data_IF_338182704193
#
_entry.id   IF_338182704193
#
_cell.length_a   1.000
_cell.length_b   1.000
_cell.length_c   1.000
_cell.angle_alpha   90.00
_cell.angle_beta   90.00
_cell.angle_gamma   90.00
#
_symmetry.space_group_name_H-M   'P 1'
#
loop_
_entity.id
_entity.type
_entity.pdbx_description
1 polymer ?
#
# COMPACT_ATOMS: atom_id res chain seq x y z
N UNK A 1 44.64 -14.29 -13.48
CA UNK A 1 42.88 -14.63 -13.62
C UNK A 1 42.23 -14.57 -11.88
N UNK A 2 42.82 -14.61 -10.84
CA UNK A 2 42.56 -14.16 -9.71
C UNK A 2 42.87 -12.80 -9.15
N UNK A 3 43.37 -11.93 -9.83
CA UNK A 3 43.21 -10.68 -9.66
C UNK A 3 42.26 -9.75 -10.20
N UNK A 4 41.62 -10.37 -11.50
CA UNK A 4 40.56 -9.78 -11.77
C UNK A 4 38.96 -10.01 -10.78
N UNK A 5 38.73 -11.32 -10.90
CA UNK A 5 37.26 -11.70 -9.85
C UNK A 5 38.08 -10.98 -8.84
N UNK A 6 38.76 -10.75 -7.58
CA UNK A 6 38.84 -9.92 -6.60
C UNK A 6 38.37 -8.36 -6.87
N UNK A 7 39.15 -8.11 -7.80
CA UNK A 7 38.72 -6.65 -8.24
C UNK A 7 37.39 -6.38 -8.55
N UNK A 8 36.45 -7.15 -9.37
CA UNK A 8 35.14 -6.96 -9.39
C UNK A 8 34.26 -6.86 -8.09
N UNK A 9 34.59 -8.12 -7.04
CA UNK A 9 33.51 -8.24 -5.84
C UNK A 9 34.48 -7.07 -5.20
N UNK A 10 35.45 -6.22 -5.11
CA UNK A 10 35.91 -5.08 -4.43
C UNK A 10 34.93 -3.94 -5.07
N UNK A 11 34.99 -4.27 -6.51
CA UNK A 11 33.99 -2.79 -6.93
C UNK A 11 32.63 -2.66 -6.65
N UNK A 12 32.14 -4.20 -6.45
CA UNK A 12 30.48 -4.49 -5.71
C UNK A 12 30.62 -3.68 -4.75
N UNK A 13 31.17 -4.35 -3.78
CA UNK A 13 31.46 -4.06 -2.50
C UNK A 13 31.69 -2.31 -1.99
N UNK A 14 32.22 -1.79 -2.65
CA UNK A 14 32.65 -0.35 -2.78
C UNK A 14 31.63 0.42 -3.49
N UNK A 15 30.69 -0.19 -4.36
CA UNK A 15 29.51 1.31 -4.83
C UNK A 15 28.29 0.63 -3.62
N UNK A 16 28.26 -0.60 -3.28
CA UNK A 16 27.38 -0.18 -2.11
C UNK A 16 26.81 0.41 -1.12
N UNK A 17 28.32 0.50 -0.59
CA UNK A 17 29.06 1.20 1.02
C UNK A 17 28.64 2.06 -0.01
N UNK A 18 29.27 3.15 -1.13
CA UNK A 18 28.86 4.18 -1.64
C UNK A 18 27.61 4.66 -1.93
N UNK A 19 26.85 3.74 -2.42
CA UNK A 19 25.18 4.07 -2.44
C UNK A 19 24.49 3.56 -0.81
N UNK A 20 24.95 3.15 -0.02
CA UNK A 20 24.31 3.37 1.58
C UNK A 20 24.71 4.74 2.18
N UNK A 21 25.75 5.20 1.77
CA UNK A 21 26.68 6.34 2.57
C UNK A 21 25.84 7.80 1.98
N UNK A 22 25.32 7.43 0.73
CA UNK A 22 24.97 8.73 -0.46
C UNK A 22 23.24 9.00 0.29
N UNK A 23 22.39 7.70 0.27
CA UNK A 23 21.10 7.44 0.40
C UNK A 23 20.65 7.73 1.97
N UNK A 24 22.16 6.79 3.14
CA UNK A 24 21.54 6.94 4.19
C UNK A 24 21.39 8.43 4.75
N UNK A 25 21.91 9.29 4.19
CA UNK A 25 21.80 10.86 4.99
C UNK A 25 20.34 11.25 4.91
N UNK A 26 19.59 10.63 4.25
CA UNK A 26 17.54 10.63 3.79
C UNK A 26 17.24 9.97 4.62
N UNK A 27 17.84 8.51 5.02
CA UNK A 27 17.29 7.59 6.07
C UNK A 27 16.99 7.85 7.25
N UNK A 28 15.81 8.40 8.14
CA UNK A 28 15.39 8.58 9.15
C UNK A 28 15.17 7.40 10.55
N UNK A 29 14.74 7.28 11.45
CA UNK A 29 14.39 6.66 12.65
C UNK A 29 12.95 7.39 12.89
N UNK A 30 12.20 6.88 13.01
CA UNK A 30 10.51 7.18 13.30
C UNK A 30 10.10 6.30 14.56
N UNK A 31 10.04 7.61 15.71
CA UNK A 31 9.35 6.89 17.13
C UNK A 31 8.02 6.92 17.36
N UNK A 32 6.81 6.50 16.00
CA UNK A 32 5.49 6.83 16.56
C UNK A 32 4.75 5.81 17.06
N UNK A 33 5.69 4.48 17.81
CA UNK A 33 5.13 3.61 18.73
C UNK A 33 5.45 3.25 20.18
N UNK A 34 5.17 1.99 20.87
CA UNK A 34 6.16 2.14 21.95
C UNK A 34 7.58 1.24 22.29
N UNK A 35 7.48 0.76 21.77
CA UNK A 35 8.88 -0.44 21.93
C UNK A 35 10.09 -0.15 20.60
N UNK A 36 9.42 -0.20 19.82
CA UNK A 36 10.28 -0.82 18.41
C UNK A 36 10.05 0.94 17.20
N UNK A 37 10.92 1.16 17.00
CA UNK A 37 11.08 2.48 15.98
C UNK A 37 11.08 2.06 14.05
N UNK A 38 10.61 2.51 13.47
CA UNK A 38 10.23 2.26 12.26
C UNK A 38 10.81 3.39 10.95
N UNK A 39 11.72 2.52 10.08
CA UNK A 39 12.55 3.48 9.48
C UNK A 39 11.85 4.57 8.02
N UNK A 40 12.01 5.32 8.08
CA UNK A 40 11.85 6.68 7.20
C UNK A 40 12.49 6.86 6.01
N UNK A 41 12.04 7.43 5.34
CA UNK A 41 13.16 8.47 4.57
C UNK A 41 12.77 9.60 3.67
N UNK A 42 12.94 10.86 3.93
CA UNK A 42 13.01 12.60 3.43
C UNK A 42 12.81 12.30 2.11
N UNK A 43 11.80 11.92 1.57
CA UNK A 43 11.47 11.88 0.23
C UNK A 43 11.53 13.04 -0.77
N UNK A 44 11.23 14.16 0.14
CA UNK A 44 11.40 15.58 -0.40
C UNK A 44 11.54 16.46 1.06
N UNK A 45 12.23 17.82 0.61
CA UNK A 45 11.86 18.67 1.86
C UNK A 45 11.08 18.96 3.22
N UNK A 46 11.44 18.30 4.13
CA UNK A 46 10.31 18.07 5.60
C UNK A 46 8.98 17.28 4.87
N UNK A 47 9.18 16.08 3.87
CA UNK A 47 8.28 15.44 3.99
C UNK A 47 8.97 14.09 4.36
N UNK A 48 8.21 13.41 5.03
CA UNK A 48 9.17 11.83 5.28
C UNK A 48 7.69 10.80 4.92
N UNK A 49 8.17 10.06 4.06
CA UNK A 49 7.47 8.77 3.79
C UNK A 49 8.24 7.10 4.61
N UNK A 50 7.16 6.86 5.30
CA UNK A 50 7.11 5.29 6.16
C UNK A 50 6.07 4.40 5.94
N UNK A 51 5.76 3.81 6.87
CA UNK A 51 4.81 2.25 7.01
C UNK A 51 3.98 2.82 7.78
N UNK A 52 2.69 2.55 7.00
CA UNK A 52 1.68 3.03 7.81
C UNK A 52 1.57 2.17 9.66
N UNK A 53 1.56 0.84 9.21
CA UNK A 53 1.92 -0.22 10.07
C UNK A 53 2.58 0.37 11.23
N UNK A 54 3.73 1.09 11.14
CA UNK A 54 4.89 1.92 11.85
C UNK A 54 3.98 3.09 12.57
N UNK A 55 3.24 3.33 11.80
CA UNK A 55 2.81 4.91 12.85
C UNK A 55 1.58 5.21 13.72
N UNK A 56 1.64 4.02 15.29
CA UNK A 56 0.16 3.65 16.01
C UNK A 56 -0.21 5.66 16.52
N UNK A 57 0.52 6.17 16.70
CA UNK A 57 0.25 7.50 17.18
C UNK A 57 -0.07 8.75 16.00
N UNK A 58 -0.89 9.38 16.61
CA UNK A 58 -1.10 10.67 15.35
C UNK A 58 -0.68 11.68 16.14
N UNK A 59 -0.30 11.46 17.72
CA UNK A 59 0.56 13.00 18.18
C UNK A 59 1.78 12.37 18.87
N UNK A 60 2.90 13.09 18.95
CA UNK A 60 3.89 12.71 19.84
C UNK A 60 5.07 12.11 19.23
N UNK A 61 5.06 12.09 17.32
CA UNK A 61 5.46 11.50 16.34
C UNK A 61 7.35 12.02 16.77
N UNK A 62 8.22 11.19 16.81
CA UNK A 62 9.63 11.87 17.05
C UNK A 62 10.52 11.28 15.73
N UNK A 63 11.16 12.07 14.72
CA UNK A 63 11.88 11.53 13.75
C UNK A 63 12.87 12.07 14.27
N UNK A 64 13.88 10.90 14.19
CA UNK A 64 15.44 11.05 14.59
C UNK A 64 16.33 11.30 13.04
N UNK A 65 17.09 12.09 12.83
CA UNK A 65 17.34 12.95 11.35
C UNK A 65 19.25 11.93 11.70
N UNK A 66 19.73 12.18 10.76
CA UNK A 66 20.67 11.76 10.38
C UNK A 66 21.96 12.54 11.23
N UNK A 67 22.62 12.65 11.75
CA UNK A 67 23.70 13.04 12.62
C UNK A 67 22.72 12.93 14.30
N UNK A 68 21.90 12.23 14.35
CA UNK A 68 21.19 11.95 15.83
C UNK A 68 20.10 12.91 16.13
N UNK A 69 19.97 14.46 15.26
CA UNK A 69 19.16 15.12 16.17
C UNK A 69 17.37 14.83 15.86
N UNK A 70 17.02 14.92 17.06
CA UNK A 70 15.37 14.47 17.04
C UNK A 70 14.46 15.81 17.19
N UNK A 71 13.69 15.78 16.03
CA UNK A 71 12.61 16.85 15.83
C UNK A 71 11.27 15.95 15.86
N UNK A 72 10.29 17.01 15.93
CA UNK A 72 8.89 16.52 16.10
C UNK A 72 8.19 16.35 14.64
N UNK A 73 7.44 15.16 14.24
CA UNK A 73 6.84 15.50 12.90
C UNK A 73 4.96 15.52 13.54
N UNK A 74 4.19 15.66 12.35
CA UNK A 74 2.87 15.69 12.43
C UNK A 74 2.63 14.80 11.22
N UNK A 75 1.85 14.11 11.70
CA UNK A 75 1.19 13.11 10.59
C UNK A 75 0.25 13.74 9.56
N UNK A 76 0.41 13.56 8.12
CA UNK A 76 -0.15 14.31 6.81
C UNK A 76 -1.32 13.45 6.43
N UNK A 77 -1.17 11.81 6.90
CA UNK A 77 -1.95 11.23 6.28
C UNK A 77 -1.50 9.72 6.16
N UNK A 78 -2.29 9.09 5.93
CA UNK A 78 -1.92 7.37 5.72
C UNK A 78 -3.29 6.49 4.89
N UNK A 79 -2.07 5.47 4.37
CA UNK A 79 -3.08 4.76 3.50
C UNK A 79 -2.63 3.43 3.95
N UNK A 80 -3.38 2.76 5.15
CA UNK A 80 -3.49 1.41 5.42
C UNK A 80 -3.30 0.13 4.12
N UNK A 81 -3.85 0.25 2.39
CA UNK A 81 -3.89 -0.25 2.04
C UNK A 81 -2.54 -0.14 0.93
N UNK A 82 -1.90 0.68 1.19
CA UNK A 82 -0.23 0.87 0.33
C UNK A 82 0.66 0.32 1.49
N UNK A 83 0.09 0.78 2.84
CA UNK A 83 1.26 0.50 3.85
C UNK A 83 1.92 1.58 3.92
N UNK A 84 1.46 2.75 3.29
CA UNK A 84 2.00 4.22 3.35
C UNK A 84 1.62 5.18 4.73
N UNK A 85 2.45 5.46 5.07
CA UNK A 85 2.13 7.20 5.97
C UNK A 85 3.24 7.95 5.60
N UNK A 86 2.84 9.79 5.88
CA UNK A 86 3.40 10.82 5.11
C UNK A 86 3.34 11.74 6.64
N UNK A 87 4.82 12.07 6.84
CA UNK A 87 4.97 12.87 8.05
C UNK A 87 5.67 14.03 7.61
N UNK A 88 4.73 15.59 8.23
CA UNK A 88 5.44 16.33 8.13
C UNK A 88 6.54 17.03 9.41
N UNK A 89 7.71 17.58 8.65
CA UNK A 89 8.49 18.11 9.69
C UNK A 89 9.45 19.48 9.42
N UNK A 90 9.17 20.53 10.29
CA UNK A 90 9.39 21.92 10.02
C UNK A 90 10.72 22.56 9.69
N UNK A 91 11.76 21.24 10.20
CA UNK A 91 13.30 21.46 9.43
C UNK A 91 13.74 20.40 8.56
N UNK A 92 13.36 20.17 7.35
CA UNK A 92 13.90 18.84 6.62
C UNK A 92 15.32 19.38 5.50
N UNK A 93 16.24 18.11 5.56
CA UNK A 93 17.36 18.41 4.68
C UNK A 93 17.09 19.09 3.18
N UNK A 94 18.26 19.44 2.84
CA UNK A 94 17.89 19.75 0.80
C UNK A 94 17.65 18.93 0.19
N UNK A 95 18.34 17.85 0.23
CA UNK A 95 19.32 16.52 -0.14
C UNK A 95 18.07 15.35 -0.46
N UNK A 96 17.34 15.55 -1.58
CA UNK A 96 16.37 14.42 -1.77
C UNK A 96 17.29 13.19 -2.77
N UNK A 97 16.96 12.02 -1.56
CA UNK A 97 17.98 10.84 -2.46
C UNK A 97 17.21 10.93 -3.66
N UNK A 98 18.04 10.25 -4.93
CA UNK A 98 18.28 10.10 -6.16
C UNK A 98 17.12 8.86 -6.33
N UNK A 99 15.59 9.27 -7.36
CA UNK A 99 15.31 8.15 -7.28
C UNK A 99 15.43 7.58 -8.35
N UNK A 100 15.22 6.21 -8.75
CA UNK A 100 15.31 5.45 -10.03
C UNK A 100 13.70 4.53 -10.67
N UNK A 101 13.92 4.82 -11.68
CA UNK A 101 12.40 3.66 -12.11
C UNK A 101 13.00 2.60 -11.72
N UNK A 102 11.73 1.93 -10.97
CA UNK A 102 11.06 0.60 -10.51
C UNK A 102 10.83 -0.50 -11.77
N UNK A 103 10.38 0.13 -12.83
CA UNK A 103 10.30 -0.67 -13.93
C UNK A 103 11.30 -1.22 -14.50
N UNK A 104 11.98 -0.93 -14.50
CA UNK A 104 13.60 -0.82 -14.65
C UNK A 104 13.79 -2.30 -14.14
N UNK A 105 13.75 -2.65 -13.02
CA UNK A 105 13.90 -3.83 -12.33
C UNK A 105 13.44 -5.58 -12.85
N UNK A 106 14.45 -6.10 -12.61
CA UNK A 106 14.29 -7.41 -13.16
C UNK A 106 14.43 -8.47 -12.16
N UNK A 107 14.10 -9.74 -12.11
CA UNK A 107 14.27 -10.70 -11.16
C UNK A 107 15.92 -11.09 -11.44
N UNK A 108 16.64 -11.18 -9.55
CA UNK A 108 18.10 -11.27 -9.76
C UNK A 108 18.62 -10.38 -9.92
N UNK A 109 18.10 -9.05 -10.00
CA UNK A 109 19.05 -7.56 -9.84
C UNK A 109 18.93 -7.63 -8.44
N UNK A 110 20.59 -7.42 -8.18
CA UNK A 110 20.77 -7.12 -6.10
C UNK A 110 20.56 -5.86 -6.27
N UNK A 111 19.99 -5.74 -5.18
CA UNK A 111 19.24 -4.34 -4.22
C UNK A 111 20.03 -4.40 -2.72
N UNK A 112 20.10 -3.09 -2.33
CA UNK A 112 20.06 -2.77 -1.03
C UNK A 112 19.38 -1.41 -0.49
N UNK A 113 18.36 -2.79 0.89
CA UNK A 113 17.64 -2.19 1.41
C UNK A 113 18.41 -1.54 2.94
N UNK A 114 17.98 -0.06 3.16
CA UNK A 114 18.30 0.65 4.31
C UNK A 114 17.42 0.55 5.35
N UNK A 115 18.30 0.63 6.84
CA UNK A 115 16.91 1.35 7.74
C UNK A 115 17.94 2.09 8.80
N UNK A 116 17.08 2.33 9.94
CA UNK A 116 17.79 2.90 10.84
C UNK A 116 17.55 2.54 12.26
N UNK A 117 18.44 2.53 12.92
CA UNK A 117 18.24 1.97 14.48
C UNK A 117 17.68 2.77 15.54
N UNK A 118 16.64 2.30 16.25
CA UNK A 118 16.23 2.99 17.54
C UNK A 118 17.46 4.26 18.13
N UNK A 119 18.91 3.90 18.28
CA UNK A 119 19.71 5.21 17.94
C UNK A 119 20.42 5.58 17.43
N UNK A 120 19.72 5.60 15.73
CA UNK A 120 20.32 6.49 14.37
C UNK A 120 20.96 6.13 13.62
N UNK A 121 21.51 4.66 14.39
CA UNK A 121 22.61 4.06 13.46
C UNK A 121 22.23 3.37 12.00
N UNK A 122 22.98 3.99 10.71
CA UNK A 122 22.20 3.33 9.33
C UNK A 122 23.06 1.62 9.90
N UNK A 123 21.63 0.55 8.81
CA UNK A 123 21.57 -0.27 9.29
C UNK A 123 20.84 -0.86 7.69
N UNK A 124 22.17 -1.56 7.00
CA UNK A 124 21.89 -1.90 5.56
C UNK A 124 21.63 -3.83 5.68
N UNK A 125 20.83 -4.18 4.32
CA UNK A 125 20.46 -5.55 4.35
C UNK A 125 20.60 -5.45 2.45
N UNK A 126 21.51 -6.28 1.95
CA UNK A 126 21.41 -6.65 0.78
C UNK A 126 20.91 -8.25 0.47
N UNK A 127 20.46 -8.28 -1.25
CA UNK A 127 19.33 -9.27 -1.57
C UNK A 127 19.52 -9.19 -2.99
N UNK A 128 18.61 -9.91 -3.82
CA UNK A 128 17.78 -9.73 -5.24
C UNK A 128 16.59 -9.70 -5.10
N UNK A 129 16.13 -9.15 -6.29
CA UNK A 129 15.19 -8.67 -6.64
C UNK A 129 14.65 -10.51 -6.81
N UNK A 130 13.66 -10.88 -6.02
CA UNK A 130 12.97 -12.59 -5.41
C UNK A 130 11.88 -12.81 -6.24
N UNK A 131 11.16 -11.75 -6.66
CA UNK A 131 10.38 -12.02 -7.39
C UNK A 131 9.22 -10.51 -8.02
N UNK A 132 9.11 -10.88 -9.39
CA UNK A 132 8.27 -9.24 -9.88
C UNK A 132 7.09 -9.11 -10.49
N UNK A 133 6.21 -8.76 -10.53
CA UNK A 133 5.19 -9.32 -11.39
C UNK A 133 4.31 -7.26 -11.68
N UNK A 134 3.39 -7.84 -12.50
CA UNK A 134 2.90 -6.24 -13.22
C UNK A 134 1.54 -5.62 -11.79
N UNK A 135 0.88 -4.91 -12.23
CA UNK A 135 0.29 -4.43 -11.05
C UNK A 135 -0.36 -5.34 -10.88
N UNK A 136 -0.56 -4.94 -8.95
CA UNK A 136 -0.71 -5.72 -7.63
C UNK A 136 -2.14 -4.83 -7.25
N UNK A 137 -3.03 -5.88 -6.74
CA UNK A 137 -4.23 -5.20 -5.56
C UNK A 137 -4.23 -6.02 -4.56
N UNK A 138 -4.09 -5.58 -3.33
CA UNK A 138 -4.21 -6.69 -2.36
C UNK A 138 -5.64 -6.11 -1.72
N UNK A 139 -6.67 -7.45 -0.59
CA UNK A 139 -7.95 -7.46 -0.46
C UNK A 139 -8.24 -6.26 0.67
N UNK A 140 -7.26 -5.05 0.70
CA UNK A 140 -7.85 -3.47 1.10
C UNK A 140 -7.92 -2.81 0.16
N UNK A 141 -8.11 -2.88 -1.34
CA UNK A 141 -8.44 -2.46 -2.64
C UNK A 141 -6.83 -1.10 -2.69
N UNK A 142 -6.27 -1.20 -1.86
CA UNK A 142 -4.58 -0.41 -2.36
C UNK A 142 -4.13 -1.02 -3.43
N UNK A 143 -4.11 -0.18 -4.60
CA UNK A 143 -3.46 -0.45 -5.65
C UNK A 143 -1.45 -0.55 -5.94
N UNK A 144 -0.68 -1.17 -6.12
CA UNK A 144 0.72 -0.92 -6.30
C UNK A 144 1.01 -1.24 -7.80
N UNK A 145 1.72 -0.65 -8.02
CA UNK A 145 2.01 -0.56 -9.92
C UNK A 145 2.45 -1.33 -10.35
N UNK A 146 3.57 -2.15 -9.42
CA UNK A 146 4.00 -3.36 -9.55
C UNK A 146 3.77 -4.21 -7.72
N UNK A 147 4.37 -5.44 -8.00
CA UNK A 147 4.18 -6.01 -6.96
C UNK A 147 5.66 -6.96 -6.77
N UNK A 148 6.91 -6.32 -5.71
CA UNK A 148 8.12 -6.32 -6.10
C UNK A 148 8.31 -7.27 -4.85
N UNK A 149 8.94 -8.54 -4.83
CA UNK A 149 9.16 -9.30 -3.10
C UNK A 149 10.56 -9.23 -3.33
N UNK A 150 11.52 -9.20 -2.28
CA UNK A 150 12.77 -9.26 -1.97
C UNK A 150 13.03 -10.61 -1.44
N UNK A 151 14.21 -10.90 -1.93
CA UNK A 151 14.97 -11.97 -1.64
C UNK A 151 16.10 -11.45 -0.08
N UNK A 152 16.09 -10.77 0.70
CA UNK A 152 17.05 -10.33 1.79
C UNK A 152 15.98 -9.94 2.81
N UNK A 153 16.79 -10.14 4.33
CA UNK A 153 16.37 -10.11 5.55
C UNK A 153 15.87 -8.74 5.65
N UNK A 154 14.64 -8.47 5.99
CA UNK A 154 14.27 -7.18 6.22
C UNK A 154 13.90 -7.47 7.99
N UNK A 155 14.96 -6.93 8.83
CA UNK A 155 15.24 -7.27 10.14
C UNK A 155 13.90 -6.06 11.01
N UNK A 156 13.76 -6.34 12.08
CA UNK A 156 12.54 -5.14 12.63
C UNK A 156 13.69 -3.66 13.07
N UNK A 157 12.23 -2.83 13.02
CA UNK A 157 12.69 -1.20 11.96
C UNK A 157 13.11 -1.13 10.52
N UNK A 158 13.57 -2.27 10.12
CA UNK A 158 13.66 -1.95 8.67
C UNK A 158 12.23 -1.44 7.30
N UNK A 159 11.26 -1.71 7.79
CA UNK A 159 10.03 -1.33 7.42
C UNK A 159 9.89 -0.06 7.61
N UNK A 160 9.54 0.78 5.81
CA UNK A 160 9.89 2.24 5.55
C UNK A 160 11.13 2.85 5.17
N UNK A 161 12.31 1.94 5.09
CA UNK A 161 13.23 2.73 4.73
C UNK A 161 13.52 2.41 3.50
N UNK A 162 13.91 2.84 2.50
CA UNK A 162 14.13 2.73 1.28
C UNK A 162 15.07 1.57 0.60
N UNK A 163 14.88 1.04 -0.89
CA UNK A 163 14.68 -0.07 -1.07
C UNK A 163 16.07 0.66 -2.57
N UNK A 164 17.37 0.43 -2.37
CA UNK A 164 18.25 1.09 -3.60
C UNK A 164 18.17 -0.22 -4.96
N UNK A 165 18.22 0.30 -5.70
CA UNK A 165 19.28 -0.37 -6.94
C UNK A 165 20.60 -0.41 -7.11
N UNK A 166 21.33 -1.15 -7.54
CA UNK A 166 22.66 -1.31 -8.12
C UNK A 166 23.30 0.38 -8.32
N UNK A 167 22.74 1.18 -8.52
CA UNK A 167 23.00 2.65 -9.00
C UNK A 167 23.13 3.33 -7.59
N UNK A 168 22.71 3.01 -6.59
CA UNK A 168 22.07 3.38 -5.48
C UNK A 168 20.73 4.51 -5.36
N UNK A 169 19.95 4.50 -6.43
CA UNK A 169 18.92 5.17 -6.48
C UNK A 169 17.80 4.48 -5.99
N UNK A 170 17.13 5.11 -4.96
CA UNK A 170 15.34 5.21 -4.73
C UNK A 170 14.48 4.11 -5.53
N UNK A 171 14.40 2.88 -5.52
CA UNK A 171 13.38 2.67 -6.29
C UNK A 171 11.72 1.73 -5.26
N UNK A 172 12.05 2.16 -4.24
CA UNK A 172 10.83 2.13 -3.35
C UNK A 172 10.92 2.06 -1.92
N UNK A 173 9.82 1.86 -1.49
CA UNK A 173 9.92 2.16 0.39
C UNK A 173 9.45 0.25 0.57
N UNK A 174 10.30 -0.40 1.72
CA UNK A 174 10.22 -1.70 2.18
C UNK A 174 9.39 -2.01 3.24
N UNK A 175 8.47 -2.87 3.08
CA UNK A 175 7.35 -3.36 3.55
C UNK A 175 7.26 -4.93 3.91
N UNK A 176 6.50 -4.84 5.64
CA UNK A 176 6.36 -6.20 5.64
C UNK A 176 4.43 -6.60 5.75
N UNK A 177 4.18 -5.55 6.17
CA UNK A 177 2.78 -5.58 5.96
C UNK A 177 1.90 -5.87 4.77
N UNK A 178 2.41 -5.68 3.85
CA UNK A 178 1.80 -5.66 2.46
C UNK A 178 2.19 -7.87 2.42
N UNK A 179 3.06 -8.50 2.71
CA UNK A 179 3.42 -9.53 2.13
C UNK A 179 3.46 -10.62 3.49
N UNK A 180 2.55 -10.72 3.86
CA UNK A 180 2.25 -11.36 5.33
C UNK A 180 3.26 -11.88 5.61
N UNK A 181 4.14 -11.24 6.28
CA UNK A 181 5.64 -11.35 6.75
C UNK A 181 6.77 -11.18 5.97
N UNK A 182 6.79 -11.55 4.46
CA UNK A 182 7.35 -11.26 3.45
C UNK A 182 7.92 -9.98 3.07
N UNK A 183 9.07 -9.88 2.58
CA UNK A 183 9.53 -8.59 2.29
C UNK A 183 8.90 -8.38 1.05
N UNK A 184 8.44 -7.18 1.00
CA UNK A 184 7.81 -6.44 -0.22
C UNK A 184 8.13 -5.02 -0.39
N UNK A 185 8.56 -4.31 -1.77
CA UNK A 185 8.66 -3.05 -1.65
C UNK A 185 7.39 -2.26 -2.64
N UNK A 186 6.96 -1.15 -1.98
CA UNK A 186 6.21 -0.52 -2.63
C UNK A 186 7.00 0.17 -3.08
N UNK A 187 6.67 0.27 -4.87
CA UNK A 187 7.26 1.16 -5.31
C UNK A 187 7.22 2.68 -5.83
N UNK A 188 8.34 3.35 -6.19
CA UNK A 188 8.47 4.43 -6.27
C UNK A 188 7.01 5.20 -6.70
N UNK A 189 6.84 5.17 -7.85
CA UNK A 189 4.92 5.35 -8.83
C UNK A 189 4.23 5.35 -8.37
N UNK A 190 4.14 4.07 -6.97
CA UNK A 190 2.64 4.23 -5.99
C UNK A 190 2.97 5.43 -5.21
N UNK A 191 4.20 5.26 -4.29
CA UNK A 191 4.68 6.26 -3.36
C UNK A 191 4.83 7.50 -3.54
N UNK A 192 4.64 8.19 -4.78
CA UNK A 192 4.70 9.24 -5.39
C UNK A 192 3.28 9.55 -5.16
N UNK A 193 2.34 9.11 -5.97
CA UNK A 193 0.94 8.86 -6.04
C UNK A 193 0.28 8.89 -4.61
N UNK A 194 0.77 8.09 -3.94
CA UNK A 194 0.00 8.27 -2.34
C UNK A 194 0.49 9.55 -1.93
N UNK A 195 1.61 9.89 -1.99
CA UNK A 195 2.43 11.03 -0.92
C UNK A 195 1.53 12.16 -1.89
N UNK A 196 1.03 12.59 -2.75
CA UNK A 196 0.40 13.83 -3.26
C UNK A 196 -0.76 13.73 -3.04
N UNK A 197 -2.01 12.53 -2.67
CA UNK A 197 -2.84 12.60 -2.33
C UNK A 197 -3.20 12.50 -0.83
N UNK A 198 -2.16 11.92 -0.31
CA UNK A 198 -2.16 12.47 1.19
C UNK A 198 -1.69 13.72 1.58
N UNK A 199 -0.86 14.37 1.33
CA UNK A 199 -0.15 15.94 1.48
C UNK A 199 -1.41 16.43 1.17
N UNK A 200 -2.05 16.68 -0.46
CA UNK A 200 -3.34 17.31 -0.77
C UNK A 200 -4.85 17.09 0.34
N UNK A 201 -5.16 15.75 0.71
CA UNK A 201 -6.76 15.36 0.91
C UNK A 201 -5.98 14.95 2.78
N UNK A 202 -4.95 14.38 3.18
CA UNK A 202 -5.06 13.60 3.87
C UNK A 202 -4.96 12.17 4.22
N UNK A 203 -6.11 11.89 3.20
CA UNK A 203 -6.66 10.57 3.07
C UNK A 203 -6.32 10.22 2.02
N UNK A 204 -6.22 8.87 1.19
CA UNK A 204 -6.83 8.51 -0.55
C UNK A 204 -8.24 8.44 -0.56
N UNK A 205 -8.56 9.13 -1.11
CA UNK A 205 -10.42 8.87 -1.82
C UNK A 205 -10.47 7.92 -2.02
N UNK A 206 -11.37 7.28 -1.81
CA UNK A 206 -11.94 5.34 -2.32
C UNK A 206 -13.64 5.24 -2.50
N UNK A 207 -13.94 5.05 -3.47
CA UNK A 207 -15.38 4.95 -4.02
C UNK A 207 -16.11 3.73 -3.00
N UNK A 208 -16.92 3.70 -2.20
CA UNK A 208 -17.96 2.76 -1.56
C UNK A 208 -19.08 2.63 -1.57
N UNK A 209 -19.65 1.20 -1.42
CA UNK A 209 -21.10 1.55 -1.65
C UNK A 209 -21.51 1.44 -0.19
N UNK A 210 -20.59 1.17 1.06
CA UNK A 210 -21.26 1.24 2.14
C UNK A 210 -22.32 -0.02 2.97
N UNK A 211 -21.72 -1.30 2.10
CA UNK A 211 -22.59 -2.63 2.71
C UNK A 211 -21.11 -3.55 2.93
N UNK A 212 -21.79 -4.64 4.23
CA UNK A 212 -21.02 -5.59 4.16
C UNK A 212 -21.55 -6.54 3.81
N UNK A 213 -21.23 -7.81 3.30
CA UNK A 213 -21.87 -8.85 2.38
C UNK A 213 -20.26 -10.11 2.84
N UNK A 214 -21.80 -11.47 2.81
CA UNK A 214 -20.78 -12.84 2.53
C UNK A 214 -21.57 -13.61 1.78
N UNK A 215 -20.52 -14.51 0.98
CA UNK A 215 -21.30 -15.47 0.50
C UNK A 215 -22.26 -16.46 0.64
N UNK A 216 -23.33 -16.57 0.31
CA UNK A 216 -24.33 -17.30 0.25
C UNK A 216 -24.95 -18.28 -1.00
N UNK A 217 -25.07 -19.58 -0.58
CA UNK A 217 -26.23 -20.00 -1.60
C UNK A 217 -27.38 -19.79 -1.90
N UNK A 218 -27.53 -19.39 -3.53
CA UNK A 218 -28.66 -18.80 -4.44
C UNK A 218 -29.81 -20.39 -4.34
N UNK A 219 -30.90 -20.03 -3.66
CA UNK A 219 -31.74 -21.76 -3.77
C UNK A 219 -32.32 -21.36 -4.70
N UNK A 220 -31.94 -22.77 -5.26
CA UNK A 220 -32.55 -23.58 -6.80
C UNK A 220 -33.49 -22.76 -7.49
N UNK A 221 -34.41 -22.98 -6.97
CA UNK A 221 -35.93 -22.44 -7.19
C UNK A 221 -35.72 -20.36 -7.79
N UNK A 222 -34.55 -20.29 -7.14
CA UNK A 222 -34.45 -18.61 -7.40
C UNK A 222 -33.04 -18.78 -9.11
N UNK A 223 -32.63 -19.84 -9.13
CA UNK A 223 -31.15 -20.19 -9.56
C UNK A 223 -32.27 -19.89 -11.19
N UNK A 224 -32.88 -20.89 -11.39
CA UNK A 224 -33.79 -21.08 -12.83
C UNK A 224 -34.62 -19.59 -13.28
N UNK A 225 -34.40 -18.30 -12.04
CA UNK A 225 -34.59 -17.26 -13.06
C UNK A 225 -33.66 -16.35 -13.06
N UNK A 226 -32.20 -16.83 -12.54
CA UNK A 226 -31.24 -15.35 -13.03
C UNK A 226 -30.89 -15.80 -14.34
N UNK A 227 -29.93 -14.71 -15.09
CA UNK A 227 -29.63 -14.90 -16.61
C UNK A 227 -28.20 -15.90 -16.57
N UNK A 228 -27.81 -16.04 -15.30
CA UNK A 228 -26.55 -16.97 -15.14
C UNK A 228 -26.94 -18.08 -14.05
N UNK A 229 -26.56 -19.18 -14.62
CA UNK A 229 -27.03 -20.07 -13.55
C UNK A 229 -26.12 -20.23 -11.74
N UNK A 230 -26.03 -18.83 -11.77
CA UNK A 230 -25.17 -18.36 -10.24
C UNK A 230 -25.59 -18.93 -9.15
N UNK A 231 -24.71 -20.25 -9.09
CA UNK A 231 -25.15 -20.76 -7.44
C UNK A 231 -24.86 -19.83 -6.17
N UNK A 232 -23.82 -19.00 -6.39
CA UNK A 232 -23.63 -17.77 -4.89
C UNK A 232 -23.98 -16.62 -5.29
N UNK A 233 -24.53 -16.06 -4.49
CA UNK A 233 -24.53 -14.58 -4.00
C UNK A 233 -23.87 -13.88 -3.39
N UNK A 234 -24.19 -12.55 -2.86
CA UNK A 234 -23.35 -12.03 -1.85
C UNK A 234 -24.88 -11.37 -0.79
N UNK A 235 -24.92 -12.59 0.08
CA UNK A 235 -26.21 -11.78 1.06
C UNK A 235 -25.27 -10.20 1.98
N UNK A 236 -26.34 -9.39 1.72
CA UNK A 236 -26.01 -7.95 2.33
C UNK A 236 -26.64 -8.20 4.13
N UNK A 237 -25.40 -8.40 4.74
CA UNK A 237 -25.26 -8.01 6.49
C UNK A 237 -24.92 -7.20 7.11
N UNK A 238 -24.69 -5.91 6.70
CA UNK A 238 -24.98 -4.77 7.00
C UNK A 238 -25.21 -3.54 5.91
N UNK A 239 -26.03 -2.95 6.24
CA UNK A 239 -25.81 -1.52 5.69
C UNK A 239 -25.54 0.02 6.39
N UNK A 240 -24.78 0.34 5.66
CA UNK A 240 -24.21 1.93 6.87
C UNK A 240 -24.96 2.85 6.49
N UNK A 241 -25.54 3.18 8.01
CA UNK A 241 -26.39 4.48 7.85
C UNK A 241 -25.76 5.90 7.48
N UNK A 242 -26.91 6.43 6.43
CA UNK A 242 -26.48 7.22 5.48
C UNK A 242 -25.50 7.28 4.62
N UNK A 243 -25.10 6.02 4.02
CA UNK A 243 -24.13 5.54 3.30
C UNK A 243 -24.86 5.15 2.03
N UNK A 244 -24.01 4.95 0.64
CA UNK A 244 -24.26 5.14 -0.87
C UNK A 244 -25.47 4.12 -0.76
N UNK A 245 -25.64 2.76 -0.47
CA UNK A 245 -26.27 1.98 -0.42
C UNK A 245 -27.59 1.89 0.34
N UNK A 246 -27.67 2.77 0.85
CA UNK A 246 -28.82 2.88 2.24
C UNK A 246 -30.09 4.08 1.36
N UNK A 247 -29.22 5.02 0.38
CA UNK A 247 -29.49 6.15 -0.35
C UNK A 247 -29.79 5.33 -1.43
N UNK A 248 -29.56 4.73 -1.81
CA UNK A 248 -29.69 4.03 -3.02
C UNK A 248 -31.21 2.46 -2.71
N UNK A 249 -31.64 2.02 -1.59
CA UNK A 249 -32.41 1.59 -1.07
C UNK A 249 -32.29 0.04 -0.91
N UNK A 250 -30.91 -0.02 -0.59
CA UNK A 250 -30.39 -1.51 -0.51
C UNK A 250 -30.73 -2.27 0.70
N UNK A 251 -31.29 -3.34 1.05
CA UNK A 251 -32.04 -3.77 1.90
C UNK A 251 -30.77 -4.75 3.05
N UNK A 252 -30.90 -4.98 4.02
CA UNK A 252 -30.78 -5.83 5.12
C UNK A 252 -31.23 -7.44 4.21
N UNK A 253 -30.39 -8.26 4.13
CA UNK A 253 -30.77 -9.64 3.33
C UNK A 253 -30.90 -9.71 1.82
N UNK A 254 -30.71 -8.07 1.52
CA UNK A 254 -30.99 -8.48 -0.37
C UNK A 254 -29.63 -9.34 -0.64
N UNK A 255 -29.66 -10.46 -1.68
CA UNK A 255 -28.67 -11.47 -1.97
C UNK A 255 -28.04 -10.53 -3.76
N UNK A 256 -27.21 -10.04 -3.73
CA UNK A 256 -26.20 -9.52 -5.30
C UNK A 256 -25.50 -10.68 -5.16
N UNK A 257 -26.03 -10.41 -6.62
CA UNK A 257 -25.52 -11.65 -7.33
C UNK A 257 -24.87 -10.73 -8.97
N UNK A 258 -25.38 -9.58 -9.03
CA UNK A 258 -24.97 -8.81 -10.35
C UNK A 258 -24.38 -7.46 -9.80
N UNK A 259 -22.98 -7.19 -10.69
CA UNK A 259 -22.36 -5.56 -10.32
C UNK A 259 -21.86 -5.29 -11.21
N UNK A 260 -22.21 -4.09 -11.90
CA UNK A 260 -21.67 -3.64 -13.27
C UNK A 260 -21.78 -4.57 -14.72
N UNK A 261 -22.91 -5.82 -14.11
CA UNK A 261 -23.18 -6.39 -15.51
C UNK A 261 -22.60 -7.60 -15.23
N UNK A 262 -21.40 -7.82 -14.36
CA UNK A 262 -21.26 -8.70 -14.31
C UNK A 262 -21.57 -10.04 -13.42
N UNK A 263 -21.95 -10.80 -12.79
CA UNK A 263 -21.58 -12.00 -12.13
C UNK A 263 -20.59 -11.59 -11.06
N UNK A 264 -21.37 -12.00 -9.65
CA UNK A 264 -20.38 -11.75 -8.57
C UNK A 264 -20.67 -12.64 -7.58
N UNK A 265 -19.70 -14.03 -7.67
CA UNK A 265 -19.51 -14.73 -6.64
C UNK A 265 -18.78 -14.38 -4.79
N UNK A 266 -17.82 -13.80 -5.22
CA UNK A 266 -16.83 -12.98 -3.99
C UNK A 266 -17.01 -12.20 -3.16
N UNK A 267 -16.41 -11.43 -2.66
CA UNK A 267 -16.42 -10.07 -1.52
C UNK A 267 -15.20 -9.67 -2.95
N UNK A 268 -14.38 -9.66 -3.09
CA UNK A 268 -13.02 -9.48 -4.47
C UNK A 268 -13.50 -8.67 -5.48
N UNK A 269 -14.38 -9.38 -6.08
CA UNK A 269 -15.46 -9.27 -7.26
C UNK A 269 -15.82 -8.11 -7.10
N UNK A 270 -16.38 -7.17 -5.90
CA UNK A 270 -16.95 -5.87 -5.73
C UNK A 270 -15.65 -4.87 -5.91
N UNK A 271 -14.74 -5.47 -5.00
CA UNK A 271 -13.31 -4.87 -5.25
C UNK A 271 -12.75 -4.67 -6.42
N UNK A 272 -12.88 -5.01 -7.32
CA UNK A 272 -12.59 -5.21 -8.43
C UNK A 272 -13.31 -4.25 -9.52
N UNK A 273 -14.97 -4.07 -8.85
CA UNK A 273 -15.94 -2.90 -9.96
C UNK A 273 -15.36 -1.55 -9.27
N UNK A 274 -15.54 -1.88 -7.75
CA UNK A 274 -15.08 -0.46 -7.15
C UNK A 274 -13.79 -0.23 -7.57
N UNK A 275 -12.71 -0.55 -7.91
CA UNK A 275 -11.30 -0.09 -8.36
C UNK A 275 -11.00 0.45 -9.59
N UNK A 276 -11.83 0.49 -10.32
CA UNK A 276 -12.35 0.77 -11.83
C UNK A 276 -13.14 2.31 -11.49
N UNK A 277 -13.95 2.65 -10.57
CA UNK A 277 -14.78 3.02 -10.78
C UNK A 277 -14.40 4.55 -9.77
N UNK A 278 -15.26 5.96 -10.36
CA UNK A 278 -14.40 6.86 -9.06
C UNK A 278 -15.65 7.47 -8.51
N UNK A 279 -15.32 8.17 -7.33
CA UNK A 279 -16.38 8.96 -6.81
C UNK A 279 -17.65 9.42 -7.10
N UNK A 280 -18.95 9.24 -7.25
CA UNK A 280 -20.12 9.68 -7.55
C UNK A 280 -20.22 8.91 -8.96
N UNK A 281 -19.21 8.36 -9.40
CA UNK A 281 -20.34 7.00 -10.34
C UNK A 281 -21.18 6.25 -10.00
N UNK A 282 -22.63 6.12 -10.64
CA UNK A 282 -23.40 4.78 -10.35
C UNK A 282 -22.66 3.68 -11.06
N UNK A 283 -23.15 3.00 -9.92
CA UNK A 283 -23.05 1.48 -10.27
C UNK A 283 -23.89 0.94 -9.65
N UNK A 284 -24.79 0.24 -11.03
CA UNK A 284 -25.69 -0.81 -11.00
C UNK A 284 -25.70 -1.93 -10.42
N UNK A 285 -26.45 -2.67 -9.09
CA UNK A 285 -26.17 -3.98 -8.93
C UNK A 285 -27.42 -4.20 -9.10
N UNK A 286 -27.92 -5.99 -9.13
CA UNK A 286 -28.53 -6.34 -9.11
C UNK A 286 -28.72 -7.70 -8.17
N UNK A 287 -30.03 -7.49 -7.38
CA UNK A 287 -30.18 -8.70 -6.35
C UNK A 287 -31.35 -9.29 -5.96
N UNK A 288 -31.56 -10.22 -5.36
CA UNK A 288 -32.55 -10.79 -5.05
C UNK A 288 -32.99 -10.18 -3.70
N UNK A 289 -34.56 -9.80 -3.89
CA UNK A 289 -35.12 -9.84 -2.23
C UNK A 289 -36.64 -10.34 -2.62
N UNK A 290 -37.02 -11.17 -1.26
CA UNK A 290 -37.95 -11.57 -1.00
C UNK A 290 -38.19 -12.27 -2.37
N UNK A 291 -37.65 -13.31 -3.00
CA UNK A 291 -38.10 -13.98 -4.21
C UNK A 291 -38.12 -13.33 -5.41
N UNK A 292 -37.65 -11.86 -5.45
CA UNK A 292 -37.95 -10.65 -6.62
C UNK A 292 -36.78 -10.16 -7.06
N UNK A 293 -36.14 -10.25 -7.99
CA UNK A 293 -35.30 -9.64 -8.85
C UNK A 293 -35.52 -8.50 -8.73
N UNK A 294 -34.38 -7.43 -8.36
CA UNK A 294 -34.07 -6.13 -8.63
C UNK A 294 -33.23 -5.37 -8.99
N UNK A 295 -33.20 -4.42 -9.58
CA UNK A 295 -32.40 -3.55 -10.24
C UNK A 295 -32.22 -2.24 -9.55
N UNK A 296 -30.68 -2.30 -8.63
CA UNK A 296 -30.95 -1.05 -8.23
C UNK A 296 -29.09 -0.08 -8.19
N UNK A 297 -29.35 1.22 -8.36
CA UNK A 297 -28.34 1.99 -9.00
C UNK A 297 -27.77 2.96 -7.67
N UNK A 298 -26.60 2.48 -7.80
CA UNK A 298 -25.76 2.94 -6.42
C UNK A 298 -25.01 4.30 -7.11
N UNK A 299 -25.16 5.86 -6.47
CA UNK A 299 -24.08 6.67 -6.77
C UNK A 299 -22.88 6.41 -5.80
N UNK A 300 -21.57 5.96 -5.94
CA UNK A 300 -20.65 5.61 -5.24
C UNK A 300 -20.17 6.92 -4.22
N UNK A 301 -20.24 6.79 -3.27
CA UNK A 301 -19.87 7.54 -2.22
C UNK A 301 -18.30 7.71 -1.68
N UNK A 302 -17.81 8.40 -1.43
CA UNK A 302 -16.33 9.20 -0.36
C UNK A 302 -16.21 8.11 0.44
N UNK A 303 -15.09 6.76 0.82
CA UNK A 303 -14.75 6.24 2.19
C UNK A 303 -14.17 7.05 3.18
N UNK A 304 -14.64 8.24 3.74
CA UNK A 304 -13.82 8.74 4.65
C UNK A 304 -13.21 8.25 6.07
N UNK A 305 -12.05 7.70 6.23
CA UNK A 305 -11.53 7.23 7.88
C UNK A 305 -10.63 7.98 8.30
#
# INVERSE_FOLDING_TARGET
MLNMANSILETISSEFASAAEKAGGSVVAIHARRWMPTSGIEWKKGVIVTVHHGVQRDEDIKVLLNGGRSVSAKLAGRDPSTDIAVLRIEEGSSDAPPFGDSTSLRLGHLVLALGRTRRGDLVASSGIIGGISGEWRNRRGGKLDQHIRLDLALYPGFSGGPLLNARGEVVGINTRGLGHGRAVTVPVATVNRVVEELLERGHIARPYLGIAMQPVEVPENMRSKLPTQTRVGLLVMHVENGGPAEKAGVLLGDVVFEVGGKTVEHVDAIQDSLSTAKIGDVLQIRVIRAGEIKRVSITLGERVR
#
